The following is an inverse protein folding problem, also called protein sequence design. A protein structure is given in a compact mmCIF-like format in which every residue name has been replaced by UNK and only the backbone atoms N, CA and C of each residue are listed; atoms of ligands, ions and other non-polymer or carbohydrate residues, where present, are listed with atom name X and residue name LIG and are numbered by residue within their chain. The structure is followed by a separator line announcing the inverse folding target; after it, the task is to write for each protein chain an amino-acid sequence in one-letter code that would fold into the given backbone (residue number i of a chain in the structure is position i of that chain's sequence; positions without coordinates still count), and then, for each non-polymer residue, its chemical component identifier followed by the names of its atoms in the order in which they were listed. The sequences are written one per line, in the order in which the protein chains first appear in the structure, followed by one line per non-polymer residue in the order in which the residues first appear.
data_IF_405332958187
#
_entry.id   IF_405332958187
#
_cell.length_a   1.000
_cell.length_b   1.000
_cell.length_c   1.000
_cell.angle_alpha   90.00
_cell.angle_beta   90.00
_cell.angle_gamma   90.00
#
_symmetry.space_group_name_H-M   'P 1'
#
loop_
_entity.id
_entity.type
_entity.pdbx_description
1 polymer ?
#
# COMPACT_ATOMS: atom_id res chain seq x y z
N UNK A 1 1.06 12.67 -19.42
CA UNK A 1 2.26 11.62 -18.91
C UNK A 1 0.99 10.36 -19.17
N UNK A 2 1.55 9.18 -19.53
CA UNK A 2 0.49 8.03 -19.67
C UNK A 2 0.92 7.03 -18.82
N UNK A 3 -0.10 6.52 -18.31
CA UNK A 3 -0.34 5.69 -17.45
C UNK A 3 -1.03 4.02 -18.18
N UNK A 4 -0.50 2.68 -17.66
CA UNK A 4 -0.49 1.92 -18.34
C UNK A 4 -1.34 1.28 -17.11
N UNK A 5 -2.51 0.06 -16.84
CA UNK A 5 -2.74 -1.03 -15.67
C UNK A 5 -2.96 -2.20 -16.47
N UNK A 6 -2.05 -3.23 -15.94
CA UNK A 6 -2.11 -5.01 -16.79
C UNK A 6 -3.14 -5.39 -15.99
N UNK A 7 -4.28 -5.59 -16.70
CA UNK A 7 -5.46 -6.47 -15.99
C UNK A 7 -5.18 -7.79 -16.67
N UNK A 8 -5.38 -8.58 -15.67
CA UNK A 8 -5.42 -10.26 -15.52
C UNK A 8 -6.77 -10.51 -14.99
N UNK A 9 -7.11 -11.86 -15.08
CA UNK A 9 -8.01 -13.16 -14.35
C UNK A 9 -7.68 -13.36 -12.75
N UNK A 10 -8.60 -12.91 -12.04
CA UNK A 10 -8.53 -12.95 -10.84
C UNK A 10 -7.81 -11.39 -9.69
N UNK A 11 -7.78 -10.20 -10.82
CA UNK A 11 -7.13 -9.52 -10.05
C UNK A 11 -8.64 -8.49 -9.37
N UNK A 12 -8.28 -8.16 -8.37
CA UNK A 12 -9.06 -7.18 -7.79
C UNK A 12 -9.39 -5.59 -8.58
N UNK A 13 -10.75 -5.22 -9.31
CA UNK A 13 -10.95 -4.62 -9.84
C UNK A 13 -10.98 -2.91 -9.20
N UNK A 14 -10.88 -3.29 -7.74
CA UNK A 14 -10.77 -1.94 -6.72
C UNK A 14 -9.31 -1.25 -6.87
N UNK A 15 -8.35 -2.30 -7.42
CA UNK A 15 -6.63 -1.61 -7.37
C UNK A 15 -6.80 -1.26 -8.92
N UNK A 16 -7.94 -1.65 -9.56
CA UNK A 16 -7.90 -0.41 -10.95
C UNK A 16 -8.76 0.94 -10.77
N UNK A 17 -9.88 0.52 -10.80
CA UNK A 17 -11.10 1.56 -10.61
C UNK A 17 -10.33 2.67 -10.32
N UNK A 18 -10.58 2.71 -8.57
CA UNK A 18 -10.12 3.37 -7.21
C UNK A 18 -8.78 4.50 -7.95
N UNK A 19 -7.50 4.13 -8.45
CA UNK A 19 -6.75 4.68 -9.24
C UNK A 19 -6.96 5.06 -10.32
N UNK A 20 -7.74 4.52 -11.17
CA UNK A 20 -8.18 4.69 -12.64
C UNK A 20 -8.87 6.22 -12.55
N UNK A 21 -10.32 6.17 -11.42
CA UNK A 21 -10.71 7.54 -11.06
C UNK A 21 -9.87 8.62 -10.45
N UNK A 22 -9.26 8.23 -9.50
CA UNK A 22 -8.46 9.59 -9.21
C UNK A 22 -7.59 10.33 -10.52
N UNK A 23 -6.97 9.23 -11.47
CA UNK A 23 -6.39 9.90 -12.34
C UNK A 23 -7.13 10.48 -13.18
N UNK A 24 -8.33 10.18 -13.80
CA UNK A 24 -9.07 10.72 -14.09
C UNK A 24 -9.40 12.26 -13.91
N UNK A 25 -9.78 12.00 -12.81
CA UNK A 25 -10.07 13.51 -12.16
C UNK A 25 -8.99 14.22 -12.14
N UNK A 26 -7.59 13.79 -11.88
CA UNK A 26 -6.48 14.80 -12.44
C UNK A 26 -6.45 15.41 -13.69
N UNK A 27 -6.34 14.36 -14.20
CA UNK A 27 -6.31 14.88 -15.58
C UNK A 27 -7.65 15.58 -16.37
N UNK A 28 -8.82 15.79 -15.77
CA UNK A 28 -9.55 16.75 -16.03
C UNK A 28 -9.68 18.22 -15.38
N UNK A 29 -9.32 17.88 -14.01
CA UNK A 29 -8.98 19.04 -13.29
C UNK A 29 -8.02 19.70 -13.84
N UNK A 30 -6.76 19.42 -14.16
CA UNK A 30 -5.88 20.04 -15.02
C UNK A 30 -6.08 20.65 -16.15
N UNK A 31 -6.72 19.80 -17.21
CA UNK A 31 -7.85 20.26 -18.25
C UNK A 31 -8.79 21.68 -17.78
N UNK A 32 -9.41 21.49 -17.05
CA UNK A 32 -10.16 22.91 -16.73
C UNK A 32 -9.08 24.53 -16.36
N UNK A 33 -7.93 23.64 -15.56
CA UNK A 33 -7.10 25.09 -15.46
C UNK A 33 -6.25 25.72 -16.03
N UNK A 34 -5.85 24.52 -17.26
CA UNK A 34 -4.55 24.90 -18.17
C UNK A 34 -4.90 24.88 -19.77
N UNK A 35 -6.09 24.45 -19.41
CA UNK A 35 -6.41 24.01 -20.93
C UNK A 35 -5.60 23.52 -21.76
N UNK A 36 -5.56 22.46 -21.56
CA UNK A 36 -3.94 21.55 -22.03
C UNK A 36 -5.03 19.70 -22.29
N UNK A 37 -4.51 19.37 -23.57
CA UNK A 37 -5.30 17.81 -23.42
C UNK A 37 -5.11 16.66 -22.54
N UNK A 38 -5.55 15.88 -21.75
CA UNK A 38 -6.30 15.22 -20.89
C UNK A 38 -5.49 13.70 -21.59
N UNK A 39 -4.25 12.96 -21.19
CA UNK A 39 -4.14 11.60 -21.34
C UNK A 39 -4.41 10.80 -20.36
N UNK A 40 -5.64 10.37 -21.10
CA UNK A 40 -6.01 9.05 -20.31
C UNK A 40 -4.86 7.65 -19.85
N UNK A 41 -5.57 7.48 -18.67
CA UNK A 41 -5.20 5.65 -18.46
C UNK A 41 -5.34 4.88 -19.67
N UNK A 42 -4.53 3.93 -19.56
CA UNK A 42 -4.84 2.77 -20.23
C UNK A 42 -5.11 1.53 -19.81
N UNK A 43 -6.10 0.33 -19.65
CA UNK A 43 -6.00 -0.76 -19.62
C UNK A 43 -5.83 -1.98 -20.71
N UNK A 44 -4.60 -2.31 -20.43
CA UNK A 44 -4.06 -3.63 -20.71
C UNK A 44 -4.20 -5.30 -20.39
N UNK A 45 -4.30 -6.34 -21.51
CA UNK A 45 -4.73 -7.13 -20.84
C UNK A 45 -4.39 -8.21 -22.06
N UNK A 46 -4.10 -9.54 -21.88
CA UNK A 46 -4.50 -10.99 -23.40
C UNK A 46 -5.46 -10.72 -23.84
N UNK A 47 -6.44 -10.47 -23.17
CA UNK A 47 -8.37 -10.57 -23.79
C UNK A 47 -8.65 -9.05 -23.80
N UNK A 48 -9.44 -8.77 -24.67
CA UNK A 48 -10.41 -7.85 -24.97
C UNK A 48 -11.27 -7.45 -23.50
N UNK A 49 -11.68 -8.55 -22.89
CA UNK A 49 -12.55 -8.53 -21.42
C UNK A 49 -11.89 -9.33 -20.79
N UNK A 50 -11.28 -8.91 -19.71
CA UNK A 50 -10.50 -9.78 -18.39
C UNK A 50 -11.42 -10.02 -17.12
N UNK A 51 -12.01 -11.17 -16.74
CA UNK A 51 -12.85 -11.40 -15.72
C UNK A 51 -12.07 -10.68 -14.17
N UNK A 52 -12.53 -10.04 -13.56
CA UNK A 52 -11.63 -9.93 -12.41
C UNK A 52 -12.53 -10.60 -11.37
N UNK A 53 -11.67 -10.45 -10.31
CA UNK A 53 -12.05 -11.13 -8.80
C UNK A 53 -14.09 -10.33 -8.56
N UNK A 54 -14.56 -11.42 -8.03
CA UNK A 54 -16.16 -11.27 -8.14
C UNK A 54 -16.85 -10.79 -9.13
N UNK A 55 -16.68 -11.64 -10.09
CA UNK A 55 -17.27 -11.25 -11.46
C UNK A 55 -17.23 -10.50 -12.36
N UNK A 56 -17.04 -9.16 -12.12
CA UNK A 56 -16.53 -7.57 -12.62
C UNK A 56 -16.04 -8.13 -14.03
N UNK A 57 -16.27 -7.89 -15.41
CA UNK A 57 -15.68 -7.71 -16.50
C UNK A 57 -14.58 -6.64 -16.74
N UNK A 58 -13.73 -6.57 -16.81
CA UNK A 58 -13.01 -5.21 -17.09
C UNK A 58 -12.64 -5.14 -18.75
N UNK A 59 -12.98 -4.45 -19.31
CA UNK A 59 -12.66 -4.46 -20.62
C UNK A 59 -11.05 -3.77 -21.11
N UNK A 60 -10.61 -4.48 -21.94
CA UNK A 60 -9.06 -3.44 -22.08
C UNK A 60 -8.66 -3.31 -23.49
N UNK A 61 -7.97 -2.11 -23.67
CA UNK A 61 -7.46 -1.35 -24.89
C UNK A 61 -6.68 -1.93 -25.96
N UNK A 62 -5.49 -2.61 -25.26
CA UNK A 62 -4.44 -3.64 -26.32
C UNK A 62 -4.08 -4.60 -25.23
N UNK A 63 -3.14 -5.37 -25.87
CA UNK A 63 -2.42 -6.55 -25.28
C UNK A 63 -1.12 -5.66 -24.50
N UNK A 64 -0.57 -6.26 -23.07
CA UNK A 64 0.74 -5.69 -22.92
C UNK A 64 1.88 -5.57 -23.36
N UNK A 65 1.88 -6.32 -24.21
CA UNK A 65 3.42 -6.26 -25.44
C UNK A 65 3.18 -4.66 -26.26
N UNK A 66 2.20 -4.06 -26.14
CA UNK A 66 1.91 -3.31 -26.70
C UNK A 66 1.76 -1.59 -26.02
N UNK A 67 2.42 -1.88 -25.04
CA UNK A 67 2.86 -0.88 -23.44
C UNK A 67 3.75 -0.21 -24.65
N UNK A 68 3.93 0.70 -25.05
CA UNK A 68 4.94 1.32 -24.62
C UNK A 68 4.85 3.67 -24.44
N UNK A 69 5.97 3.62 -24.54
CA UNK A 69 5.80 5.23 -24.21
C UNK A 69 5.12 5.86 -22.91
N UNK A 70 5.25 4.78 -21.81
CA UNK A 70 4.38 5.15 -20.51
C UNK A 70 5.13 5.75 -19.08
N UNK A 71 4.58 5.73 -18.51
CA UNK A 71 5.33 6.64 -17.33
C UNK A 71 5.60 5.86 -16.22
N UNK A 72 4.35 5.46 -15.82
CA UNK A 72 3.90 4.22 -14.75
C UNK A 72 3.35 2.83 -15.35
N UNK A 73 3.60 1.85 -15.04
CA UNK A 73 2.56 0.68 -14.96
C UNK A 73 2.08 0.01 -13.33
N UNK A 74 1.09 -0.11 -13.93
CA UNK A 74 -0.09 -0.28 -12.30
C UNK A 74 0.21 -1.83 -12.59
N UNK A 75 -0.02 -3.12 -11.42
CA UNK A 75 -0.31 -4.26 -11.52
C UNK A 75 -1.28 -4.20 -10.09
N UNK A 76 -2.79 -4.43 -10.49
CA UNK A 76 -3.47 -4.71 -9.66
C UNK A 76 -3.14 -6.27 -8.80
N UNK A 77 -4.08 -6.02 -7.39
CA UNK A 77 -3.90 -7.04 -6.47
C UNK A 77 -4.32 -8.47 -6.93
N UNK A 78 -3.91 -9.16 -7.13
CA UNK A 78 -4.66 -10.56 -7.36
C UNK A 78 -5.56 -11.15 -5.88
N UNK A 79 -6.85 -11.55 -6.10
CA UNK A 79 -7.04 -12.42 -5.56
C UNK A 79 -7.26 -14.15 -5.32
N UNK A 80 -6.50 -14.37 -3.81
CA UNK A 80 -5.96 -15.32 -3.45
C UNK A 80 -4.93 -15.64 -3.75
N UNK A 81 -4.64 -17.00 -4.44
CA UNK A 81 -3.45 -17.38 -4.45
C UNK A 81 -2.52 -17.02 -5.61
N UNK A 82 -1.41 -16.09 -5.63
CA UNK A 82 -1.54 -15.37 -6.81
C UNK A 82 -0.32 -16.05 -7.61
N UNK A 83 0.39 -17.23 -7.70
CA UNK A 83 1.10 -18.34 -8.00
C UNK A 83 -0.02 -19.00 -9.14
N UNK A 84 -1.08 -19.05 -8.96
CA UNK A 84 -1.62 -19.71 -10.48
C UNK A 84 -1.82 -18.92 -11.18
N UNK A 85 -1.98 -17.94 -11.12
CA UNK A 85 -2.19 -16.29 -11.99
C UNK A 85 -0.67 -15.83 -12.79
N UNK A 86 0.04 -15.68 -12.25
CA UNK A 86 1.21 -15.78 -12.58
C UNK A 86 2.26 -16.59 -13.50
N UNK A 87 1.47 -18.10 -13.06
CA UNK A 87 1.69 -19.31 -14.15
C UNK A 87 1.32 -18.92 -15.40
N UNK A 88 -0.67 -18.41 -15.40
CA UNK A 88 -0.65 -18.49 -16.35
C UNK A 88 -0.29 -16.78 -17.52
N UNK A 89 -0.20 -16.39 -16.67
CA UNK A 89 0.73 -14.73 -17.41
C UNK A 89 2.16 -14.84 -17.07
N UNK A 90 2.85 -15.83 -17.31
CA UNK A 90 3.81 -16.05 -17.19
C UNK A 90 4.90 -14.71 -18.12
N UNK A 91 4.29 -14.60 -18.78
CA UNK A 91 5.14 -13.40 -20.31
C UNK A 91 5.63 -12.20 -19.46
N UNK A 92 4.29 -12.18 -19.01
CA UNK A 92 4.76 -10.73 -17.92
C UNK A 92 5.58 -10.54 -17.21
N UNK A 93 6.36 -11.41 -16.78
CA UNK A 93 7.55 -11.48 -16.33
C UNK A 93 8.95 -10.84 -16.68
N UNK A 94 8.60 -11.46 -18.21
CA UNK A 94 9.89 -10.89 -19.41
C UNK A 94 9.21 -9.45 -19.75
N UNK A 95 8.14 -9.01 -19.82
CA UNK A 95 7.78 -7.20 -20.03
C UNK A 95 8.36 -6.61 -18.96
N UNK A 96 8.21 -7.35 -17.72
CA UNK A 96 8.66 -6.60 -16.23
C UNK A 96 10.09 -6.00 -16.30
N UNK A 97 11.16 -7.30 -16.80
CA UNK A 97 12.04 -6.67 -16.46
C UNK A 97 12.82 -5.90 -17.56
N UNK A 98 11.97 -5.95 -18.81
CA UNK A 98 12.31 -4.73 -20.23
C UNK A 98 11.85 -3.38 -19.62
N UNK A 99 10.50 -3.22 -18.73
CA UNK A 99 10.14 -2.14 -18.67
C UNK A 99 11.21 -1.36 -17.75
N UNK A 100 11.46 -2.26 -16.63
CA UNK A 100 12.44 -2.26 -14.94
C UNK A 100 13.79 -1.02 -15.67
N UNK A 101 14.26 -2.10 -16.77
CA UNK A 101 15.92 -1.97 -17.64
C UNK A 101 15.28 -0.35 -18.33
N UNK A 102 14.07 0.02 -18.75
CA UNK A 102 13.62 1.32 -19.76
C UNK A 102 13.63 2.50 -18.65
N UNK A 103 13.72 1.74 -17.18
CA UNK A 103 13.43 3.31 -16.21
C UNK A 103 12.16 3.61 -16.29
N UNK A 104 11.06 2.38 -16.99
CA UNK A 104 9.48 2.92 -16.49
C UNK A 104 9.31 2.63 -14.77
N UNK A 105 8.38 3.50 -14.38
CA UNK A 105 7.74 3.26 -13.29
C UNK A 105 6.70 2.18 -12.98
N UNK A 106 7.23 1.29 -11.63
CA UNK A 106 6.52 -0.18 -11.71
C UNK A 106 5.89 0.13 -10.24
N UNK A 107 4.88 -0.50 -10.66
CA UNK A 107 4.20 -0.72 -8.95
C UNK A 107 3.26 -2.13 -8.80
N UNK A 108 3.10 -2.50 -7.80
CA UNK A 108 2.56 -3.65 -7.38
C UNK A 108 1.60 -3.01 -6.08
N UNK A 109 0.40 -3.83 -6.77
CA UNK A 109 -0.83 -3.77 -5.45
C UNK A 109 -0.59 -5.20 -4.75
N UNK A 110 -0.73 -4.81 -3.25
CA UNK A 110 -0.87 -6.13 -2.44
C UNK A 110 -0.43 -7.41 -2.85
N UNK A 111 -0.72 -8.39 -3.22
CA UNK A 111 0.07 -9.71 -3.52
C UNK A 111 0.50 -9.78 -4.75
N UNK A 112 0.32 -8.95 -5.74
CA UNK A 112 1.09 -8.89 -7.27
C UNK A 112 2.53 -8.05 -7.19
N UNK A 113 3.04 -8.09 -6.26
CA UNK A 113 4.25 -8.11 -5.37
C UNK A 113 5.07 -9.53 -6.04
N UNK A 114 4.47 -10.21 -6.28
CA UNK A 114 4.83 -11.54 -6.53
C UNK A 114 5.15 -11.55 -7.65
N UNK A 115 4.54 -11.07 -8.95
CA UNK A 115 4.95 -11.39 -10.18
C UNK A 115 6.69 -10.37 -10.36
N UNK A 116 6.53 -9.42 -9.33
CA UNK A 116 7.85 -8.85 -9.10
C UNK A 116 9.33 -9.42 -8.49
N UNK A 117 8.54 -10.07 -7.35
CA UNK A 117 9.45 -11.47 -7.03
C UNK A 117 9.90 -12.34 -8.01
N UNK A 118 9.04 -13.32 -8.91
CA UNK A 118 9.11 -14.02 -9.56
C UNK A 118 10.08 -13.36 -11.11
N UNK A 119 9.91 -12.05 -11.18
CA UNK A 119 10.94 -12.01 -12.03
C UNK A 119 12.26 -11.26 -11.46
N UNK A 120 12.46 -11.67 -10.40
CA UNK A 120 13.91 -10.92 -9.74
C UNK A 120 14.28 -9.92 -9.28
N UNK A 121 13.09 -8.90 -9.48
CA UNK A 121 13.14 -7.38 -9.83
C UNK A 121 13.33 -7.00 -8.12
N UNK A 122 13.03 -7.72 -7.42
CA UNK A 122 12.70 -7.50 -5.65
C UNK A 122 13.94 -8.47 -4.87
N UNK A 123 15.15 -9.00 -5.56
CA UNK A 123 16.18 -9.42 -5.14
C UNK A 123 17.00 -8.49 -4.08
N UNK A 124 17.14 -8.89 -2.60
CA UNK A 124 17.98 -7.94 -2.06
C UNK A 124 17.18 -6.39 -1.66
N UNK A 125 15.75 -6.27 -1.89
CA UNK A 125 15.34 -4.99 -2.33
C UNK A 125 14.20 -5.00 -1.25
N UNK A 126 14.23 -3.51 -0.51
CA UNK A 126 13.10 -3.54 0.22
C UNK A 126 11.36 -3.72 -1.22
N UNK A 127 10.59 -4.59 -0.54
CA UNK A 127 9.82 -4.66 -0.77
C UNK A 127 8.12 -5.06 0.54
N UNK A 128 6.52 -4.12 -0.27
CA UNK A 128 5.72 -4.79 1.15
C UNK A 128 4.87 -5.54 0.25
N UNK A 129 3.92 -6.54 1.06
CA UNK A 129 2.42 -6.90 -0.25
C UNK A 129 1.76 -7.10 1.32
N UNK A 130 0.53 -7.64 0.42
CA UNK A 130 -0.55 -7.50 1.47
C UNK A 130 -0.34 -8.47 2.70
N UNK A 131 -0.69 -7.98 4.19
CA UNK A 131 -0.68 -8.41 5.43
C UNK A 131 -0.94 -9.68 5.42
N UNK A 132 -1.84 -10.20 4.82
CA UNK A 132 -2.48 -11.56 4.84
C UNK A 132 -1.50 -12.62 4.24
N UNK A 133 -0.75 -12.00 3.40
CA UNK A 133 0.49 -12.92 2.81
C UNK A 133 2.06 -12.73 3.07
N UNK A 134 2.06 -12.03 4.15
CA UNK A 134 3.52 -11.65 4.74
C UNK A 134 4.81 -12.88 4.90
N UNK A 135 3.90 -14.31 5.42
CA UNK A 135 4.57 -14.98 6.23
C UNK A 135 4.73 -16.10 4.28
N UNK A 136 3.72 -16.43 3.76
CA UNK A 136 3.77 -16.65 2.78
C UNK A 136 4.89 -16.41 1.90
N UNK A 137 5.19 -15.06 1.36
CA UNK A 137 5.74 -14.02 0.63
C UNK A 137 7.40 -14.50 1.15
N UNK A 138 7.63 -14.31 2.33
CA UNK A 138 8.60 -14.35 3.15
C UNK A 138 9.30 -15.65 2.83
N UNK A 139 8.24 -16.78 3.35
CA UNK A 139 8.79 -17.77 2.69
C UNK A 139 9.34 -18.37 1.41
N UNK A 140 8.80 -17.78 0.67
CA UNK A 140 9.01 -17.92 -0.58
C UNK A 140 10.13 -17.32 -1.50
N UNK A 141 10.08 -16.52 -0.87
CA UNK A 141 11.24 -14.95 -1.20
C UNK A 141 11.89 -14.81 0.15
N UNK A 142 12.94 -15.50 0.17
CA UNK A 142 13.62 -15.35 2.04
C UNK A 142 14.72 -14.55 1.43
N UNK A 143 15.14 -13.49 0.25
CA UNK A 143 16.46 -12.68 -0.01
C UNK A 143 15.30 -11.50 -0.10
N UNK A 144 14.07 -11.40 -0.07
CA UNK A 144 13.78 -10.02 -0.46
C UNK A 144 13.57 -9.29 1.61
N UNK A 145 14.03 -7.81 1.17
CA UNK A 145 13.74 -7.16 2.52
C UNK A 145 12.31 -6.89 2.93
N UNK A 146 11.52 -8.08 3.42
CA UNK A 146 10.50 -7.78 3.60
C UNK A 146 9.44 -6.71 4.52
N UNK A 147 9.45 -5.65 4.14
CA UNK A 147 8.69 -4.39 5.34
C UNK A 147 7.56 -4.63 5.60
N UNK A 148 7.26 -4.75 7.01
CA UNK A 148 5.82 -5.45 7.02
C UNK A 148 5.00 -4.20 7.72
N UNK A 149 6.07 -3.18 8.13
CA UNK A 149 5.62 -1.97 8.82
C UNK A 149 5.24 -1.14 8.09
N UNK A 150 5.43 -0.62 6.75
CA UNK A 150 5.41 0.04 5.67
C UNK A 150 4.30 -0.66 4.72
N UNK A 151 3.47 0.58 4.21
CA UNK A 151 2.38 0.44 3.73
C UNK A 151 2.88 0.67 1.94
N UNK A 152 3.95 0.93 2.01
CA UNK A 152 4.36 1.57 0.87
C UNK A 152 5.50 1.19 0.56
N UNK A 153 6.67 0.71 -0.21
CA UNK A 153 7.77 0.98 -0.40
C UNK A 153 8.58 1.30 -1.65
N UNK A 154 9.45 1.69 -1.59
CA UNK A 154 10.10 2.37 -2.73
C UNK A 154 11.65 1.44 -3.43
N UNK A 155 11.98 0.95 -4.33
CA UNK A 155 13.29 0.55 -4.54
C UNK A 155 13.65 1.05 -5.94
N UNK A 156 14.07 2.23 -6.37
CA UNK A 156 14.49 2.57 -7.44
C UNK A 156 13.13 2.79 -7.77
N UNK A 157 13.07 2.55 -9.73
CA UNK A 157 11.40 2.84 -10.41
C UNK A 157 10.29 1.48 -9.97
N UNK A 158 10.79 1.02 -8.36
CA UNK A 158 9.59 0.09 -8.25
C UNK A 158 9.23 0.70 -7.10
N UNK A 159 7.65 0.62 -6.90
CA UNK A 159 7.03 0.65 -5.84
C UNK A 159 5.64 -0.78 -5.55
N UNK A 160 6.04 -1.09 -4.80
CA UNK A 160 5.10 -1.97 -3.66
C UNK A 160 4.24 -1.31 -2.50
N UNK A 161 2.89 -1.08 -3.04
CA UNK A 161 1.79 -0.77 -2.41
C UNK A 161 1.05 -1.70 -1.65
N UNK A 162 0.77 -1.94 0.08
CA UNK A 162 0.65 -3.13 0.57
C UNK A 162 -1.03 -3.66 0.66
N UNK A 163 -1.59 -2.52 0.05
CA UNK A 163 -3.34 -2.64 -0.26
C UNK A 163 -3.59 -1.44 -1.35
N UNK A 164 -5.22 -1.41 -0.93
CA UNK A 164 -5.86 -0.80 -2.74
C UNK A 164 -6.25 0.60 -1.85
N UNK A 165 -5.91 0.85 -0.64
CA UNK A 165 -5.73 2.28 0.14
C UNK A 165 -4.53 2.36 -0.07
N UNK A 166 -3.34 1.50 -0.02
CA UNK A 166 -2.08 2.75 -0.20
C UNK A 166 -1.76 2.87 -1.36
N UNK A 167 -2.37 1.63 -2.29
CA UNK A 167 -2.45 2.57 -3.92
C UNK A 167 -2.76 4.04 -4.30
N UNK A 168 -4.11 3.81 -3.40
CA UNK A 168 -4.35 5.38 -3.67
C UNK A 168 -3.83 6.76 -3.52
N UNK A 169 -2.51 6.52 -2.00
CA UNK A 169 -2.07 7.44 -1.69
C UNK A 169 -0.33 6.84 -2.68
N UNK A 170 -0.19 6.53 -3.02
CA UNK A 170 0.89 6.62 -3.81
C UNK A 170 0.40 6.91 -5.63
N UNK A 171 -0.78 6.62 -5.77
CA UNK A 171 -1.73 7.63 -6.98
C UNK A 171 -1.61 9.00 -6.97
N UNK A 172 -1.42 8.92 -5.26
CA UNK A 172 -1.71 11.23 -4.83
C UNK A 172 -0.51 12.05 -4.98
N UNK A 173 0.44 11.04 -5.11
CA UNK A 173 2.22 11.31 -5.27
C UNK A 173 2.44 11.68 -6.35
N UNK A 174 1.58 10.38 -7.09
CA UNK A 174 2.24 10.38 -9.08
C UNK A 174 1.34 11.40 -9.50
N UNK A 175 0.12 12.10 -9.01
CA UNK A 175 -0.61 13.44 -9.44
C UNK A 175 0.19 14.68 -8.90
N UNK A 176 0.75 14.31 -7.64
CA UNK A 176 1.22 15.55 -7.19
C UNK A 176 2.60 16.14 -7.96
N UNK A 177 3.47 14.76 -8.59
CA UNK A 177 5.01 14.68 -9.50
C UNK A 177 4.49 14.96 -10.89
N UNK A 178 3.26 15.17 -11.28
CA UNK A 178 3.04 15.14 -12.66
C UNK A 178 1.94 16.02 -12.46
N UNK A 179 1.10 16.69 -12.23
CA UNK A 179 0.40 17.46 -12.22
C UNK A 179 0.52 18.97 -11.20
N UNK A 180 1.33 18.38 -10.06
CA UNK A 180 1.52 19.82 -8.96
C UNK A 180 0.78 19.41 -8.05
N UNK A 181 1.10 19.99 -6.58
CA UNK A 181 0.34 20.05 -5.94
C UNK A 181 -0.98 20.63 -5.44
N UNK A 182 -1.33 21.60 -5.93
CA UNK A 182 -2.96 22.07 -5.71
C UNK A 182 -3.68 21.03 -6.68
N UNK A 183 -3.57 20.31 -7.68
CA UNK A 183 -4.41 19.47 -8.57
C UNK A 183 -4.04 17.91 -7.19
N UNK A 184 -3.43 17.58 -6.77
CA UNK A 184 -2.81 16.48 -5.60
C UNK A 184 -4.27 16.83 -5.11
N UNK A 185 -3.80 18.02 -3.55
CA UNK A 185 -5.32 18.69 -2.83
C UNK A 185 -6.71 18.07 -3.48
N UNK A 186 -6.74 18.64 -4.15
CA UNK A 186 -8.22 18.44 -4.78
C UNK A 186 -8.64 17.28 -5.34
N UNK A 187 -7.90 16.04 -5.45
CA UNK A 187 -7.81 15.05 -5.83
C UNK A 187 -7.98 14.40 -4.47
N UNK A 188 -7.54 14.27 -3.44
CA UNK A 188 -7.18 13.79 -2.02
C UNK A 188 -8.57 14.41 -1.66
N UNK A 189 -8.87 15.41 -1.42
CA UNK A 189 -10.27 15.95 -0.63
C UNK A 189 -11.44 15.31 -1.36
N UNK A 190 -11.59 14.73 -2.88
CA UNK A 190 -12.98 14.18 -2.95
C UNK A 190 -12.71 12.64 -3.19
N UNK A 191 -11.81 12.03 -2.86
CA UNK A 191 -11.27 10.46 -2.93
C UNK A 191 -11.23 10.02 -1.26
N UNK A 192 -10.75 10.85 -0.31
CA UNK A 192 -10.48 10.85 1.10
C UNK A 192 -9.84 11.63 1.81
N UNK A 193 -10.76 12.80 2.07
CA UNK A 193 -10.24 13.50 3.17
C UNK A 193 -9.84 13.11 4.64
N UNK A 194 -10.06 12.15 5.10
CA UNK A 194 -10.60 11.49 6.60
C UNK A 194 -9.37 10.99 6.97
N UNK A 195 -8.63 10.15 6.45
CA UNK A 195 -7.65 8.78 7.00
C UNK A 195 -6.44 9.03 6.59
N UNK A 196 -5.93 9.88 5.31
CA UNK A 196 -4.35 9.91 4.77
C UNK A 196 -3.76 10.79 5.49
N UNK A 197 -2.10 10.34 5.96
CA UNK A 197 -1.27 10.72 5.95
C UNK A 197 -0.30 10.96 4.71
N UNK A 198 0.23 11.95 5.21
CA UNK A 198 1.16 12.35 3.35
C UNK A 198 1.98 11.01 3.06
N UNK A 199 2.39 10.60 2.07
CA UNK A 199 2.63 9.90 1.17
C UNK A 199 4.58 10.03 1.49
N UNK A 200 5.09 10.86 2.35
CA UNK A 200 6.30 10.97 2.81
C UNK A 200 6.53 9.82 3.99
N UNK A 201 5.20 10.14 4.62
CA UNK A 201 5.20 9.69 6.20
C UNK A 201 4.80 7.69 6.31
N UNK A 202 4.39 7.59 4.71
CA UNK A 202 4.17 5.73 4.77
C UNK A 202 4.75 5.17 3.84
N UNK A 203 6.04 5.58 2.93
CA UNK A 203 6.82 5.25 1.77
C UNK A 203 8.24 4.98 2.93
N UNK A 204 8.88 3.63 2.68
CA UNK A 204 10.02 3.08 2.47
C UNK A 204 11.14 3.70 1.42
N UNK A 205 12.29 4.13 1.50
CA UNK A 205 12.59 4.15 0.38
C UNK A 205 14.13 3.65 0.20
N UNK A 206 14.48 2.48 -0.42
CA UNK A 206 15.56 2.23 -0.70
C UNK A 206 17.04 3.06 -0.66
N UNK A 207 18.19 2.80 0.43
CA UNK A 207 19.04 3.92 0.89
C UNK A 207 19.09 5.36 1.20
N UNK A 208 17.47 5.28 2.25
CA UNK A 208 17.46 6.31 3.24
C UNK A 208 17.35 5.08 5.04
N UNK A 209 18.40 5.74 5.44
CA UNK A 209 18.86 5.46 6.42
C UNK A 209 18.14 6.55 7.52
N UNK A 210 17.72 7.39 7.46
CA UNK A 210 17.11 8.22 8.46
C UNK A 210 16.24 7.62 8.92
N UNK A 211 16.40 7.15 9.54
CA UNK A 211 15.10 6.67 11.20
C UNK A 211 14.39 7.96 11.47
N UNK A 212 13.39 8.13 10.56
CA UNK A 212 12.63 9.76 11.10
C UNK A 212 11.76 9.43 12.68
N UNK A 213 11.55 10.08 13.49
CA UNK A 213 10.86 9.65 14.43
C UNK A 213 9.67 9.10 15.05
N UNK A 214 9.15 9.11 13.69
CA UNK A 214 7.60 8.49 13.40
C UNK A 214 8.19 7.11 13.74
N UNK A 215 8.77 6.67 12.67
CA UNK A 215 9.47 4.99 12.78
C UNK A 215 9.20 4.29 13.79
N UNK A 216 9.79 5.30 15.13
CA UNK A 216 9.98 4.20 16.45
C UNK A 216 8.85 4.77 17.17
N UNK A 217 7.71 5.35 16.57
CA UNK A 217 6.09 4.95 17.32
C UNK A 217 5.02 4.48 16.40
N UNK A 218 5.70 3.99 14.92
CA UNK A 218 4.66 3.33 14.66
C UNK A 218 5.40 1.44 15.00
N UNK A 219 6.97 1.74 15.23
CA UNK A 219 7.06 0.33 16.06
C UNK A 219 6.05 -0.11 17.27
N UNK A 220 6.45 0.92 17.70
CA UNK A 220 5.30 0.94 19.17
C UNK A 220 4.31 0.81 19.06
N UNK A 221 3.11 1.04 18.40
CA UNK A 221 2.03 1.10 17.96
C UNK A 221 1.92 -0.36 17.33
N UNK A 222 2.56 -1.01 16.72
CA UNK A 222 2.72 -2.31 16.38
C UNK A 222 2.99 -3.55 17.73
N UNK A 223 3.62 -2.97 18.22
CA UNK A 223 4.04 -3.84 19.55
C UNK A 223 2.61 -3.77 20.50
N UNK A 224 2.43 -2.15 21.01
CA UNK A 224 1.20 -1.84 21.46
C UNK A 224 -0.27 -3.16 21.17
N UNK A 225 -0.35 -2.87 19.92
CA UNK A 225 -1.29 -3.94 19.17
C UNK A 225 -1.32 -5.52 19.64
N UNK A 226 0.05 -6.26 19.68
CA UNK A 226 0.51 -7.30 19.99
C UNK A 226 0.43 -7.62 21.14
N UNK A 227 0.48 -6.87 22.24
CA UNK A 227 1.08 -6.79 24.05
C UNK A 227 -0.32 -6.04 24.57
N UNK A 228 -1.30 -5.65 24.06
CA UNK A 228 -2.22 -4.77 24.66
C UNK A 228 -2.72 -5.82 26.00
N UNK A 229 -2.74 -6.99 25.74
CA UNK A 229 -3.24 -7.79 26.90
C UNK A 229 -2.56 -7.75 28.14
N UNK A 230 -1.34 -7.46 28.31
CA UNK A 230 0.05 -7.08 28.88
C UNK A 230 -0.20 -6.19 30.05
N UNK A 231 0.54 -5.90 31.21
CA UNK A 231 0.63 -4.88 32.02
C UNK A 231 2.08 -4.04 31.53
N UNK A 232 1.01 -2.94 30.52
CA UNK A 232 2.11 -1.65 29.75
C UNK A 232 2.05 -0.69 30.73
N UNK A 233 3.25 0.12 31.07
CA UNK A 233 3.61 1.14 31.29
C UNK A 233 3.83 2.25 30.62
N UNK A 234 3.82 3.45 30.47
CA UNK A 234 4.42 4.61 30.14
C UNK A 234 6.14 4.48 29.63
N UNK A 235 6.69 3.99 31.37
CA UNK A 235 8.18 4.11 31.27
C UNK A 235 8.61 2.75 30.60
N UNK A 236 8.03 1.73 30.21
CA UNK A 236 8.21 0.65 29.23
C UNK A 236 7.72 0.60 28.15
N UNK A 237 6.85 1.95 27.50
CA UNK A 237 7.26 2.33 26.58
C UNK A 237 7.92 2.79 25.91
N UNK A 238 9.35 3.89 26.33
CA UNK A 238 9.91 4.65 26.67
C UNK A 238 11.05 4.03 26.66
N UNK A 239 11.39 3.18 27.13
CA UNK A 239 12.46 2.18 27.14
C UNK A 239 12.83 1.52 26.20
N UNK A 240 11.41 1.04 25.29
CA UNK A 240 11.46 0.26 24.44
C UNK A 240 12.13 1.32 22.83
N UNK A 241 11.66 2.14 23.31
CA UNK A 241 11.91 3.19 21.92
C UNK A 241 13.71 4.04 22.56
N UNK A 242 13.98 3.79 23.75
CA UNK A 242 15.36 3.75 23.97
C UNK A 242 15.26 6.06 24.53
N UNK A 243 13.96 6.13 24.89
CA UNK A 243 13.64 7.55 24.98
C UNK A 243 13.41 7.93 26.34
N UNK A 244 13.25 9.27 26.80
CA UNK A 244 12.19 9.68 27.94
C UNK A 244 10.78 9.69 28.11
N UNK A 245 10.17 9.64 28.64
CA UNK A 245 8.88 9.19 28.88
C UNK A 245 7.73 10.66 28.46
N UNK A 246 8.89 11.73 28.71
CA UNK A 246 8.60 13.53 28.01
C UNK A 246 8.44 13.28 26.44
N UNK A 247 9.87 12.76 25.85
CA UNK A 247 9.94 13.00 24.70
C UNK A 247 8.85 11.87 23.92
N UNK A 248 8.46 10.75 24.75
CA UNK A 248 7.63 9.51 24.23
C UNK A 248 6.23 10.59 23.83
N UNK A 249 5.64 11.25 25.08
CA UNK A 249 4.38 11.57 24.93
C UNK A 249 4.12 12.29 24.03
N UNK A 250 5.35 13.58 23.95
CA UNK A 250 5.36 14.59 22.44
C UNK A 250 5.48 13.82 21.46
N UNK A 251 6.53 13.04 21.02
CA UNK A 251 6.47 12.40 19.80
C UNK A 251 5.39 11.18 19.58
N UNK A 252 4.86 10.48 20.47
CA UNK A 252 3.24 10.14 20.20
C UNK A 252 1.84 10.77 19.72
N UNK A 253 1.97 12.37 20.66
CA UNK A 253 0.59 12.69 20.38
C UNK A 253 1.22 13.54 19.00
N UNK A 254 2.07 13.81 18.60
CA UNK A 254 2.30 14.29 17.33
C UNK A 254 2.23 13.85 16.27
N UNK A 255 2.61 12.17 16.25
CA UNK A 255 2.06 11.05 15.37
C UNK A 255 0.56 10.65 15.27
N UNK A 256 0.18 10.61 16.76
CA UNK A 256 -1.43 9.94 16.70
C UNK A 256 -2.65 10.90 17.30
N UNK A 257 -2.17 12.03 17.60
CA UNK A 257 -2.92 13.51 18.27
C UNK A 257 -3.73 12.60 19.57
N UNK A 258 -3.07 11.60 20.21
CA UNK A 258 -3.66 11.02 21.78
C UNK A 258 -2.53 10.89 22.34
N UNK A 259 -2.55 10.53 23.64
CA UNK A 259 -1.55 10.46 24.47
C UNK A 259 -1.07 8.27 24.35
N UNK A 260 -0.38 7.96 24.70
CA UNK A 260 0.31 6.50 24.59
C UNK A 260 -0.86 5.52 25.59
N UNK A 261 -0.97 6.30 26.47
CA UNK A 261 -2.21 4.95 27.50
C UNK A 261 -3.50 5.17 26.83
N UNK A 262 -4.06 6.62 25.74
CA UNK A 262 -5.07 6.63 25.68
C UNK A 262 -5.61 5.82 24.28
N UNK A 263 -4.36 5.59 23.54
CA UNK A 263 -4.63 4.71 22.28
C UNK A 263 -4.47 3.42 23.09
N UNK A 264 -3.34 3.46 23.57
CA UNK A 264 -3.41 1.23 24.98
C UNK A 264 -4.75 1.54 25.07
N UNK A 265 -5.76 2.40 25.68
CA UNK A 265 -6.99 2.07 25.71
C UNK A 265 -8.16 1.44 25.04
N UNK A 266 -7.62 2.90 23.89
CA UNK A 266 -8.71 2.34 22.56
C UNK A 266 -8.14 0.80 21.99
N UNK A 267 -7.03 0.14 21.40
CA UNK A 267 -6.82 -0.71 21.50
C UNK A 267 -7.92 -1.90 22.69
N UNK A 268 -7.71 -1.68 23.47
CA UNK A 268 -8.12 -2.78 24.79
C UNK A 268 -9.85 -2.90 24.45
N UNK A 269 -10.24 -1.45 24.32
CA UNK A 269 -11.68 -1.23 23.83
C UNK A 269 -12.01 -1.92 22.71
N UNK A 270 -11.53 -1.94 21.73
CA UNK A 270 -11.71 -2.51 20.84
C UNK A 270 -11.64 -3.93 20.76
N UNK A 271 -10.56 -4.59 21.20
CA UNK A 271 -10.43 -6.22 21.65
C UNK A 271 -11.95 -6.26 22.06
N UNK A 272 -12.01 -5.91 23.36
CA UNK A 272 -12.92 -5.76 24.21
C UNK A 272 -14.58 -6.51 23.28
N UNK A 273 -14.80 -5.24 22.55
CA UNK A 273 -15.84 -5.09 21.95
C UNK A 273 -15.74 -6.53 20.96
N UNK A 274 -14.87 -6.84 20.24
CA UNK A 274 -14.87 -7.76 19.35
C UNK A 274 -14.97 -9.54 20.24
N UNK A 275 -14.13 -9.83 21.71
CA UNK A 275 -14.76 -10.71 22.00
C UNK A 275 -16.08 -10.89 22.46
N UNK A 276 -16.66 -9.82 23.07
CA UNK A 276 -18.31 -9.44 23.50
C UNK A 276 -19.10 -10.12 22.67
N UNK A 277 -18.37 -9.78 20.88
CA UNK A 277 -19.20 -10.07 20.30
C UNK A 277 -19.31 -11.72 19.57
N UNK A 278 -17.86 -12.08 19.34
CA UNK A 278 -17.78 -13.15 18.85
C UNK A 278 -17.69 -14.29 19.72
N UNK A 279 -17.44 -14.12 21.20
CA UNK A 279 -17.40 -15.31 21.94
C UNK A 279 -18.78 -14.97 23.59
N UNK A 280 -18.88 -16.14 23.95
CA UNK A 280 -19.58 -16.23 25.47
C UNK A 280 -19.39 -16.05 26.44
N UNK A 281 -18.15 -15.39 26.36
CA UNK A 281 -17.31 -14.77 27.59
C UNK A 281 -18.38 -13.81 28.17
N UNK A 282 -18.25 -14.12 29.63
CA UNK A 282 -18.52 -12.81 30.67
C UNK A 282 -17.81 -11.29 30.49
N UNK A 283 -18.53 -10.25 30.80
CA UNK A 283 -17.90 -9.04 31.21
C UNK A 283 -16.63 -8.78 31.80
N UNK A 284 -16.31 -9.83 33.03
CA UNK A 284 -15.56 -9.56 33.52
C UNK A 284 -14.37 -10.75 33.21
N UNK A 285 -14.87 -11.68 32.64
CA UNK A 285 -13.93 -12.66 31.94
C UNK A 285 -12.98 -12.03 30.65
N UNK A 286 -13.78 -10.90 30.14
CA UNK A 286 -13.28 -9.87 28.75
C UNK A 286 -12.47 -9.00 29.70
N UNK A 287 -12.82 -8.59 30.66
CA UNK A 287 -12.13 -7.26 31.31
C UNK A 287 -10.32 -8.15 31.64
N UNK A 288 -10.12 -9.42 32.16
CA UNK A 288 -9.49 -10.22 32.38
C UNK A 288 -8.07 -10.17 31.35
N UNK A 289 -8.68 -10.23 30.30
CA UNK A 289 -8.03 -10.50 28.98
C UNK A 289 -7.59 -9.55 28.19
N UNK A 290 -8.12 -8.27 28.36
CA UNK A 290 -8.00 -6.99 27.97
C UNK A 290 -7.44 -6.02 28.77
#
# INVERSE_FOLDING_TARGET
MKIAFVAYDSCLSSSISLPLEMLNAAAETHRAINNQAVIKPEVFGNLRKVQAAGGLNIHTDSHPRNISDVNLIIFPAIWRNPLTVIRRHHYLLELLKQWHEKGINLCAVGTSSSFFAEAGLLHQRPATTHWGYFDQFQKRYPEIQLEKNFLITRAKNIYCAGSVNSVADLIIYFIETFYGSDIARRVEANFSPEVRQSYAKSMYNEGEHTRHSDEDIARLLNWLNENYAKKVTAQKMADLLGISIRTLNRRFNTATRQSPQDYLRTVRIGHAKELLQKSNLSVAEVAEQC
#
